data_IF_885531054064
#
_entry.id   IF_885531054064
#
_cell.length_a   1.000
_cell.length_b   1.000
_cell.length_c   1.000
_cell.angle_alpha   90.00
_cell.angle_beta   90.00
_cell.angle_gamma   90.00
#
_symmetry.space_group_name_H-M   'P 1'
#
loop_
_entity.id
_entity.type
_entity.pdbx_description
1 polymer ?
#
# COMPACT_ATOMS: atom_id res chain seq x y z
N UNK A 1 10.07 9.53 7.04
CA UNK A 1 9.18 9.15 6.49
C UNK A 1 9.29 9.10 5.23
N UNK A 2 9.51 8.50 3.98
CA UNK A 2 9.44 8.62 2.67
C UNK A 2 8.00 7.77 2.23
N UNK A 3 7.09 8.48 1.70
CA UNK A 3 6.23 7.90 1.14
C UNK A 3 5.93 8.10 -0.22
N UNK A 4 5.28 7.69 -1.13
CA UNK A 4 5.05 7.42 -2.40
C UNK A 4 3.18 7.61 -2.65
N UNK A 5 2.77 7.95 -3.32
CA UNK A 5 1.50 7.72 -3.58
C UNK A 5 1.13 8.03 -5.17
N UNK A 6 0.35 6.81 -5.64
CA UNK A 6 -0.07 6.45 -6.63
C UNK A 6 -1.44 6.46 -6.47
N UNK A 7 -2.44 7.36 -7.19
CA UNK A 7 -4.13 7.55 -7.02
C UNK A 7 -4.98 7.46 -8.69
N UNK A 8 -5.72 6.84 -8.88
CA UNK A 8 -6.49 6.51 -9.74
C UNK A 8 -7.85 7.78 -9.68
N UNK A 9 -8.18 8.38 -10.73
CA UNK A 9 -9.57 9.10 -10.90
C UNK A 9 -10.84 8.45 -10.16
N UNK A 10 -10.73 7.73 -9.94
CA UNK A 10 -11.44 6.45 -9.36
C UNK A 10 -11.39 6.43 -8.14
N UNK A 11 -10.53 6.74 -7.21
CA UNK A 11 -10.28 6.06 -6.14
C UNK A 11 -11.23 6.62 -4.72
N UNK A 12 -12.17 7.26 -5.05
CA UNK A 12 -13.18 8.43 -3.88
C UNK A 12 -14.16 7.14 -3.68
N UNK A 13 -13.82 6.05 -4.88
CA UNK A 13 -14.81 4.60 -4.90
C UNK A 13 -14.36 3.04 -4.19
N UNK A 14 -12.95 3.48 -3.62
CA UNK A 14 -12.59 2.63 -2.96
C UNK A 14 -13.53 2.42 -1.73
N UNK A 15 -13.03 0.83 -1.56
CA UNK A 15 -14.24 0.40 -0.17
C UNK A 15 -13.40 -0.57 0.84
N UNK A 16 -12.51 -1.00 -0.26
CA UNK A 16 -11.41 -1.63 1.17
C UNK A 16 -9.62 -1.52 0.58
N UNK A 17 -9.36 -2.11 1.43
CA UNK A 17 -7.49 -1.48 1.62
C UNK A 17 -6.63 -3.14 2.03
N UNK A 18 -6.09 -3.41 1.23
CA UNK A 18 -5.15 -3.94 1.47
C UNK A 18 -3.62 -3.82 2.36
N UNK A 19 -3.09 -3.84 3.13
CA UNK A 19 -2.35 -3.44 4.20
C UNK A 19 -1.24 -4.99 3.54
N UNK A 20 0.22 -4.59 3.59
CA UNK A 20 0.78 -5.92 2.88
C UNK A 20 2.34 -4.95 3.35
N UNK A 21 2.81 -5.77 4.77
CA UNK A 21 4.06 -5.51 5.08
C UNK A 21 5.31 -6.33 4.73
N UNK A 22 6.26 -5.46 4.35
CA UNK A 22 7.48 -6.07 3.79
C UNK A 22 8.76 -5.41 4.97
N UNK A 23 9.62 -6.79 5.10
CA UNK A 23 10.58 -6.26 5.69
C UNK A 23 11.87 -5.79 4.88
N UNK A 24 12.92 -4.59 5.33
CA UNK A 24 13.88 -4.31 4.65
C UNK A 24 15.00 -5.04 5.40
N UNK A 25 16.12 -5.73 5.10
CA UNK A 25 17.31 -6.25 5.36
C UNK A 25 17.84 -4.86 5.55
N UNK A 26 18.25 -4.62 6.58
CA UNK A 26 19.61 -3.69 7.12
C UNK A 26 20.53 -3.59 6.24
N UNK A 27 20.60 -2.84 5.15
CA UNK A 27 21.82 -2.48 4.61
C UNK A 27 21.97 -0.78 4.07
N UNK A 28 23.42 -0.60 3.77
CA UNK A 28 24.14 0.93 4.06
C UNK A 28 23.33 1.60 3.40
N UNK A 29 22.95 1.50 2.27
CA UNK A 29 22.07 2.45 1.59
C UNK A 29 20.92 1.86 0.73
N UNK A 30 19.81 2.59 0.42
CA UNK A 30 18.76 2.23 -0.32
C UNK A 30 18.43 2.49 -1.71
N UNK A 31 19.54 3.08 -2.21
CA UNK A 31 19.68 3.87 -3.71
C UNK A 31 19.39 2.99 -4.28
N UNK A 32 19.41 1.72 -4.48
CA UNK A 32 19.23 0.70 -5.60
C UNK A 32 17.75 -0.54 -4.59
N UNK A 33 17.10 -0.29 -3.76
CA UNK A 33 16.12 -0.84 -3.39
C UNK A 33 14.90 -0.70 -3.68
N UNK A 34 14.20 -1.57 -4.89
CA UNK A 34 12.52 -1.02 -5.52
C UNK A 34 12.16 -1.81 -4.73
N UNK A 35 11.08 -0.67 -3.69
CA UNK A 35 10.02 -1.48 -3.42
C UNK A 35 9.00 -2.42 -3.85
N UNK A 36 9.21 -3.86 -3.76
CA UNK A 36 8.26 -4.51 -3.93
C UNK A 36 6.77 -3.93 -4.28
N UNK A 37 5.79 -3.92 -5.48
CA UNK A 37 5.17 -3.56 -5.49
C UNK A 37 4.13 -5.02 -6.00
N UNK A 38 2.87 -4.90 -5.46
CA UNK A 38 2.20 -5.95 -6.34
C UNK A 38 1.21 -5.64 -7.27
N UNK A 39 1.12 -6.05 -8.75
CA UNK A 39 0.70 -5.94 -9.67
C UNK A 39 -0.76 -6.54 -9.37
N UNK A 40 -1.26 -5.63 -8.97
CA UNK A 40 -3.18 -6.14 -8.10
C UNK A 40 -3.66 -5.60 -9.59
N UNK A 41 -4.68 -6.63 -9.75
CA UNK A 41 -5.78 -6.22 -10.56
C UNK A 41 -7.16 -5.42 -9.68
N UNK A 42 -7.58 -3.98 -10.79
CA UNK A 42 -8.27 -2.87 -10.30
C UNK A 42 -8.25 -2.29 -9.17
N UNK A 43 -6.76 -1.82 -8.73
CA UNK A 43 -6.25 -1.18 -7.81
C UNK A 43 -6.29 0.61 -8.17
N UNK A 44 -7.64 1.19 -7.12
CA UNK A 44 -7.58 2.40 -7.47
C UNK A 44 -6.99 3.24 -6.66
N UNK A 45 -6.40 2.90 -5.74
CA UNK A 45 -4.53 3.75 -5.24
C UNK A 45 -3.66 2.62 -4.87
N UNK A 46 -2.39 2.93 -4.58
CA UNK A 46 -1.51 2.29 -3.93
C UNK A 46 -0.83 3.63 -3.23
N UNK A 47 -0.10 3.09 -1.85
CA UNK A 47 0.81 3.78 -0.88
C UNK A 47 1.90 3.16 -0.18
N UNK A 48 2.74 3.47 -0.46
CA UNK A 48 4.18 2.70 -0.56
C UNK A 48 4.54 3.99 1.18
N UNK A 49 4.43 3.16 2.47
CA UNK A 49 5.73 4.05 3.19
C UNK A 49 6.50 3.02 4.31
N UNK A 50 7.83 4.05 3.95
CA UNK A 50 8.86 3.21 4.47
C UNK A 50 8.89 4.41 5.55
N UNK A 51 9.43 3.16 7.21
CA UNK A 51 10.08 3.07 8.31
C UNK A 51 11.13 3.00 7.88
N UNK A 52 12.30 3.93 8.13
CA UNK A 52 13.36 3.67 8.31
C UNK A 52 14.50 3.19 9.67
N UNK A 53 13.65 3.82 10.36
CA UNK A 53 13.81 3.35 12.33
C UNK A 53 13.67 1.69 12.38
N UNK A 54 12.42 1.21 11.67
CA UNK A 54 12.33 -0.02 12.08
C UNK A 54 12.78 -0.76 10.74
N UNK A 55 13.46 -0.40 9.63
CA UNK A 55 13.64 -1.14 8.46
C UNK A 55 12.36 -1.43 7.54
N UNK A 56 11.33 -1.29 7.92
CA UNK A 56 9.78 -2.15 7.29
C UNK A 56 9.38 -1.38 6.32
N UNK A 57 8.83 -1.53 5.41
CA UNK A 57 7.86 -0.63 4.56
C UNK A 57 6.11 -1.24 4.24
N UNK A 58 5.75 -0.45 4.07
CA UNK A 58 3.87 -1.01 4.57
C UNK A 58 3.80 -0.71 2.74
N UNK A 59 3.02 -1.45 2.37
CA UNK A 59 2.37 -0.81 1.02
C UNK A 59 1.05 -0.92 1.46
N UNK A 60 0.08 -0.18 1.01
CA UNK A 60 -1.83 -0.14 1.25
C UNK A 60 -1.98 -0.39 -0.31
N UNK A 61 -3.42 -0.79 -0.94
CA UNK A 61 -3.82 -1.05 -1.89
C UNK A 61 -5.03 -0.47 -2.05
N UNK A 62 -5.47 -0.04 -2.34
CA UNK A 62 -7.27 0.61 -2.52
C UNK A 62 -8.26 0.35 -3.88
N UNK A 63 -9.04 -0.42 -3.14
CA UNK A 63 -10.03 -1.10 -3.89
C UNK A 63 -11.80 -1.11 -4.26
N UNK A 64 -12.55 -0.91 -5.07
CA UNK A 64 -13.91 -0.26 -5.14
C UNK A 64 -14.72 -2.01 -4.14
N UNK A 65 -14.29 -3.55 -4.74
CA UNK A 65 -14.47 -4.40 -4.77
C UNK A 65 -13.37 -5.33 -3.95
N UNK A 66 -14.10 -6.20 -3.16
CA UNK A 66 -13.21 -7.02 -1.84
C UNK A 66 -12.56 -7.69 -2.87
N UNK A 67 -11.17 -7.67 -2.82
CA UNK A 67 -10.16 -8.17 -2.93
C UNK A 67 -9.63 -9.49 -2.48
N UNK A 68 -9.45 -10.59 -2.90
CA UNK A 68 -9.18 -11.84 -2.21
C UNK A 68 -7.94 -11.76 -1.72
N UNK A 69 -7.35 -12.51 -0.39
CA UNK A 69 -6.36 -12.04 0.08
C UNK A 69 -5.25 -13.54 0.03
N UNK A 70 -4.35 -12.88 -0.91
CA UNK A 70 -3.31 -14.43 -1.17
C UNK A 70 -2.30 -15.02 -0.51
N UNK A 71 -1.96 -13.71 0.55
CA UNK A 71 -0.55 -14.09 1.20
C UNK A 71 -1.09 -13.87 3.00
N UNK A 72 0.21 -13.83 3.97
CA UNK A 72 -0.04 -14.09 5.32
C UNK A 72 0.80 -12.76 5.56
N UNK A 73 1.20 -11.78 4.93
CA UNK A 73 1.49 -10.70 5.20
C UNK A 73 0.99 -9.79 4.79
N UNK A 74 -0.75 -10.03 4.24
CA UNK A 74 -1.49 -8.86 3.59
C UNK A 74 -2.01 -9.03 4.94
N UNK A 75 -3.19 -7.74 5.42
CA UNK A 75 -4.34 -7.95 6.07
C UNK A 75 -5.49 -6.93 4.90
N UNK A 76 -6.63 -7.41 4.98
CA UNK A 76 -7.67 -6.40 4.29
C UNK A 76 -8.32 -5.83 5.82
N UNK A 77 -8.36 -4.58 4.94
CA UNK A 77 -9.59 -3.60 5.96
C UNK A 77 -10.89 -2.79 4.96
N UNK A 78 -12.09 -2.71 5.61
CA UNK A 78 -12.72 -2.23 5.43
C UNK A 78 -12.75 -0.45 5.24
N UNK A 79 -12.92 -0.04 4.19
CA UNK A 79 -12.45 1.73 4.52
C UNK A 79 -14.64 2.20 4.66
N UNK A 80 -14.82 2.51 5.91
CA UNK A 80 -15.53 3.42 6.51
C UNK A 80 -15.67 4.82 6.09
N UNK A 81 -14.49 5.45 5.73
CA UNK A 81 -14.72 6.51 5.50
C UNK A 81 -13.10 7.65 4.70
N UNK A 82 -13.73 8.15 3.74
CA UNK A 82 -12.55 8.66 2.72
C UNK A 82 -12.68 10.29 3.16
N UNK A 83 -11.82 11.11 3.48
CA UNK A 83 -12.08 12.31 4.20
C UNK A 83 -11.45 12.84 2.49
N UNK A 84 -11.87 13.19 1.32
CA UNK A 84 -11.67 14.01 0.28
C UNK A 84 -11.52 15.02 0.30
N UNK A 85 -10.68 15.82 -0.02
CA UNK A 85 -10.99 17.52 0.02
C UNK A 85 -11.61 17.71 -1.87
N UNK A 86 -12.62 18.44 -1.50
CA UNK A 86 -13.22 18.91 -2.88
C UNK A 86 -12.61 19.91 -4.41
#
# INVERSE_FOLDING_TARGET
MTSSLSLSPSFSKSKYVIEEYHNIYKQPSLENMTFKAEDFKNILGQVTIYNPDKWKYVNFYFFEQKPEIFKENQKLYSILHLSLEK
#
